data_IF_254006347377
#
_entry.id   IF_254006347377
#
_cell.length_a   1.000
_cell.length_b   1.000
_cell.length_c   1.000
_cell.angle_alpha   90.00
_cell.angle_beta   90.00
_cell.angle_gamma   90.00
#
_symmetry.space_group_name_H-M   'P 1'
#
loop_
_entity.id
_entity.type
_entity.pdbx_description
1 polymer ?
#
# COMPACT_ATOMS: atom_id res chain seq x y z
N UNK A 1 39.76 -52.30 -21.50
CA UNK A 1 38.71 -52.63 -20.06
C UNK A 1 38.36 -50.93 -19.86
N UNK A 2 37.58 -50.33 -20.28
CA UNK A 2 36.61 -49.65 -19.39
C UNK A 2 36.74 -48.65 -17.84
N UNK A 3 36.71 -47.62 -17.39
CA UNK A 3 35.20 -46.90 -17.58
C UNK A 3 35.01 -45.51 -17.49
N UNK A 4 34.88 -44.74 -18.42
CA UNK A 4 33.74 -43.30 -18.40
C UNK A 4 33.60 -43.30 -16.54
N UNK A 5 33.80 -41.94 -15.97
CA UNK A 5 32.80 -41.13 -15.48
C UNK A 5 33.23 -39.28 -15.49
N UNK A 6 32.88 -38.72 -16.49
CA UNK A 6 32.63 -37.53 -16.44
C UNK A 6 31.55 -36.84 -15.38
N UNK A 7 31.93 -35.86 -14.02
CA UNK A 7 31.24 -35.70 -13.18
C UNK A 7 31.72 -34.58 -12.48
N UNK A 8 30.64 -33.47 -13.34
CA UNK A 8 29.97 -32.45 -12.18
C UNK A 8 30.35 -31.06 -12.62
N UNK A 9 30.31 -30.35 -13.05
CA UNK A 9 29.95 -28.90 -12.48
C UNK A 9 28.43 -28.66 -11.76
N UNK A 10 29.34 -28.01 -10.78
CA UNK A 10 28.44 -27.42 -10.06
C UNK A 10 28.16 -25.91 -10.56
N UNK A 11 27.57 -25.07 -10.77
CA UNK A 11 27.25 -23.76 -10.83
C UNK A 11 26.03 -23.97 -9.66
N UNK A 12 26.87 -22.96 -8.53
CA UNK A 12 25.80 -22.10 -7.86
C UNK A 12 25.25 -21.53 -8.47
N UNK A 13 23.67 -21.69 -9.47
CA UNK A 13 22.58 -20.70 -9.63
C UNK A 13 22.08 -20.17 -8.57
N UNK A 14 22.87 -19.53 -8.06
CA UNK A 14 22.03 -18.69 -6.46
C UNK A 14 20.32 -18.61 -7.11
N UNK A 15 19.31 -19.28 -7.05
CA UNK A 15 18.22 -19.31 -7.46
C UNK A 15 17.57 -17.81 -6.59
N UNK A 16 16.98 -17.06 -7.33
CA UNK A 16 16.73 -15.95 -7.31
C UNK A 16 15.58 -16.51 -6.39
N UNK A 17 15.57 -16.32 -5.48
CA UNK A 17 14.76 -16.00 -3.91
C UNK A 17 14.46 -14.50 -4.21
N UNK A 18 12.66 -14.96 -5.02
CA UNK A 18 11.92 -13.87 -4.83
C UNK A 18 11.58 -13.60 -3.05
N UNK A 19 12.69 -12.86 -2.32
CA UNK A 19 12.30 -12.16 -1.03
C UNK A 19 10.73 -11.79 -1.31
N UNK A 20 9.83 -12.22 -0.77
CA UNK A 20 8.53 -11.98 -0.78
C UNK A 20 8.43 -11.17 0.27
N UNK A 21 9.15 -9.79 -0.05
CA UNK A 21 9.07 -8.79 1.30
C UNK A 21 7.69 -9.04 1.05
N UNK A 22 6.63 -8.83 2.59
CA UNK A 22 5.24 -8.51 2.49
C UNK A 22 5.16 -7.34 1.93
N UNK A 23 3.91 -6.97 0.98
CA UNK A 23 3.45 -6.03 0.57
C UNK A 23 3.46 -5.27 1.79
N UNK A 24 3.83 -4.05 2.10
CA UNK A 24 4.71 -2.86 2.91
C UNK A 24 3.23 -2.31 3.06
N UNK A 25 2.83 -2.40 3.88
CA UNK A 25 1.24 -1.76 4.79
C UNK A 25 1.69 -0.43 5.06
N UNK A 26 0.62 0.38 4.57
CA UNK A 26 1.30 1.69 5.29
C UNK A 26 -0.35 2.38 5.87
N UNK A 27 0.01 2.80 7.03
CA UNK A 27 -0.95 2.83 7.93
C UNK A 27 -0.90 4.67 7.82
N UNK A 28 -2.25 5.03 7.40
CA UNK A 28 -2.63 6.71 7.74
C UNK A 28 -3.92 6.94 8.29
N UNK A 29 -3.33 7.93 9.19
CA UNK A 29 -4.38 8.59 10.41
C UNK A 29 -5.15 9.74 10.41
N UNK A 30 -4.32 10.26 9.17
CA UNK A 30 -5.27 11.67 8.78
C UNK A 30 -5.86 11.29 7.34
N UNK A 31 -7.72 12.43 7.28
CA UNK A 31 -8.48 11.61 6.47
C UNK A 31 -7.93 12.15 5.16
N UNK A 32 -7.73 13.21 5.14
CA UNK A 32 -7.11 14.11 4.37
C UNK A 32 -5.88 12.89 3.16
N UNK A 33 -5.08 12.66 3.72
CA UNK A 33 -4.14 12.12 3.22
C UNK A 33 -4.27 10.86 2.98
N UNK A 34 -5.52 9.94 3.58
CA UNK A 34 -6.20 8.78 2.98
C UNK A 34 -6.68 9.30 1.83
N UNK A 35 -7.73 10.08 1.73
CA UNK A 35 -8.75 10.56 0.60
C UNK A 35 -8.44 11.09 -0.66
N UNK A 36 -6.90 11.27 -0.62
CA UNK A 36 -6.31 11.59 -1.49
C UNK A 36 -5.74 10.22 -2.19
N UNK A 37 -4.74 9.78 -1.23
CA UNK A 37 -4.29 8.13 -1.88
C UNK A 37 -5.23 7.45 -2.16
N UNK A 38 -6.46 7.34 -1.94
CA UNK A 38 -7.44 6.38 -2.12
C UNK A 38 -8.17 7.30 -4.17
N UNK A 39 -8.13 8.51 -3.90
CA UNK A 39 -8.55 8.85 -5.46
C UNK A 39 -7.42 8.98 -6.15
N UNK A 40 -6.04 9.17 -5.74
CA UNK A 40 -5.09 8.29 -7.10
C UNK A 40 -4.96 7.06 -7.28
N UNK A 41 -5.59 6.00 -6.57
CA UNK A 41 -6.26 4.93 -7.16
C UNK A 41 -5.17 3.87 -6.00
N UNK A 42 -4.61 4.23 -4.82
CA UNK A 42 -4.06 3.25 -4.27
C UNK A 42 -4.94 2.63 -2.95
N UNK A 43 -4.82 1.07 -2.91
CA UNK A 43 -5.71 0.16 -2.40
C UNK A 43 -5.74 0.45 -1.22
N UNK A 44 -7.18 0.82 -0.47
CA UNK A 44 -7.52 0.20 0.62
C UNK A 44 -7.54 -1.02 1.01
N UNK A 45 -6.78 -1.29 1.97
CA UNK A 45 -7.09 -3.17 2.65
C UNK A 45 -7.78 -2.95 3.74
N UNK A 46 -7.69 -2.10 4.55
CA UNK A 46 -8.87 -1.87 5.83
C UNK A 46 -8.83 -0.73 6.32
N UNK A 47 -9.46 -0.46 6.87
CA UNK A 47 -9.29 0.70 8.38
C UNK A 47 -10.01 -0.12 10.08
N UNK A 48 -8.98 0.44 10.79
CA UNK A 48 -8.71 0.30 12.11
C UNK A 48 -9.28 1.09 13.17
N UNK A 49 -9.46 0.89 14.68
CA UNK A 49 -9.77 2.02 15.31
C UNK A 49 -11.01 2.41 16.15
N UNK A 50 -11.05 3.11 16.73
CA UNK A 50 -12.45 3.50 17.34
C UNK A 50 -12.61 4.87 16.61
N UNK A 51 -14.12 4.67 16.33
CA UNK A 51 -15.06 5.33 15.56
C UNK A 51 -14.39 6.86 15.51
N UNK A 52 -13.67 7.51 17.29
CA UNK A 52 -12.82 8.42 17.34
C UNK A 52 -11.20 8.90 16.77
N UNK A 53 -10.89 7.29 16.30
CA UNK A 53 -9.25 7.51 15.79
C UNK A 53 -9.57 6.44 14.86
N UNK A 54 -9.74 6.89 13.54
CA UNK A 54 -9.35 5.36 12.37
C UNK A 54 -7.91 5.85 11.53
N UNK A 55 -7.60 4.53 11.64
CA UNK A 55 -6.20 4.20 10.86
C UNK A 55 -7.13 3.37 10.03
N UNK A 56 -6.79 4.17 8.40
CA UNK A 56 -6.52 3.79 6.92
C UNK A 56 -5.24 2.81 6.49
N UNK A 57 -5.48 1.96 6.43
CA UNK A 57 -4.25 0.66 5.95
C UNK A 57 -4.05 0.34 4.39
N UNK A 58 -3.28 0.92 3.90
CA UNK A 58 -3.16 1.19 2.31
C UNK A 58 -2.23 -0.18 1.86
N UNK A 59 -2.12 -0.87 0.48
CA UNK A 59 -1.41 -1.79 0.44
C UNK A 59 0.04 -0.16 -0.39
N UNK A 60 0.97 -1.09 -0.24
CA UNK A 60 2.57 -0.37 -0.47
C UNK A 60 2.19 0.95 -1.32
N UNK A 61 2.32 2.04 -0.82
CA UNK A 61 2.30 3.32 -1.30
C UNK A 61 4.00 3.67 -0.81
N UNK A 62 4.53 4.73 -2.24
CA UNK A 62 6.07 5.10 -2.26
C UNK A 62 5.51 6.25 -1.20
N UNK A 63 6.78 6.43 -0.18
CA UNK A 63 6.97 7.73 0.38
C UNK A 63 7.12 8.93 0.01
N UNK A 64 7.47 8.85 -1.53
CA UNK A 64 7.77 9.69 -2.36
C UNK A 64 6.12 10.68 -2.86
N UNK A 65 4.90 9.28 -3.17
CA UNK A 65 3.67 10.03 -3.00
C UNK A 65 3.19 10.79 -1.79
N UNK A 66 3.38 10.41 -0.87
CA UNK A 66 3.20 11.10 -0.20
C UNK A 66 3.80 12.31 0.40
N UNK A 67 5.32 12.26 0.17
CA UNK A 67 5.68 13.59 -0.02
C UNK A 67 5.36 14.46 -0.89
N UNK A 68 5.17 13.96 -2.36
CA UNK A 68 4.23 14.62 -3.66
C UNK A 68 3.03 15.63 -2.45
N UNK A 69 1.97 14.97 -2.16
CA UNK A 69 1.01 15.86 -1.41
C UNK A 69 1.06 16.79 -0.24
N UNK A 70 2.32 16.47 0.31
CA UNK A 70 2.85 17.56 1.49
C UNK A 70 3.58 18.89 0.96
N UNK A 71 3.82 18.14 -0.60
CA UNK A 71 4.55 19.59 -1.16
C UNK A 71 3.32 20.25 -1.96
N UNK A 72 1.79 19.54 -2.24
CA UNK A 72 1.10 20.63 -3.01
C UNK A 72 1.46 20.29 -4.63
N UNK A 73 2.44 19.35 -4.87
CA UNK A 73 3.09 19.40 -6.02
C UNK A 73 2.13 18.71 -7.05
N UNK A 74 1.51 17.57 -6.64
CA UNK A 74 0.24 16.51 -6.95
C UNK A 74 -0.92 17.65 -7.32
N UNK A 75 -1.41 17.11 -9.21
CA UNK A 75 -2.28 17.46 -9.68
C UNK A 75 -3.92 16.57 -9.37
N UNK A 76 -4.88 16.79 -8.60
CA UNK A 76 -5.73 15.57 -8.12
C UNK A 76 -7.32 16.55 -8.44
N UNK A 77 -7.71 15.93 -9.41
CA UNK A 77 -9.31 16.44 -9.36
C UNK A 77 -10.22 16.52 -7.59
N UNK A 78 -10.46 17.83 -7.56
CA UNK A 78 -10.95 18.44 -7.07
C UNK A 78 -12.80 17.41 -6.66
N UNK A 79 -12.95 16.92 -7.73
CA UNK A 79 -14.13 15.90 -7.88
C UNK A 79 -13.75 15.26 -6.84
N UNK A 80 -13.09 13.92 -7.66
CA UNK A 80 -12.01 12.37 -7.13
C UNK A 80 -12.28 12.73 -5.59
N UNK A 81 -11.23 14.26 -5.31
CA UNK A 81 -10.59 13.99 -3.97
C UNK A 81 -12.04 14.44 -2.84
N UNK A 82 -13.09 15.20 -3.24
CA UNK A 82 -14.27 15.16 -2.46
C UNK A 82 -14.98 14.12 -2.25
N UNK A 83 -15.40 13.38 -3.12
CA UNK A 83 -16.07 11.89 -3.55
C UNK A 83 -15.47 10.80 -2.30
N UNK A 84 -13.76 10.93 -2.93
CA UNK A 84 -13.48 9.75 -1.67
C UNK A 84 -13.47 10.36 -0.06
N UNK A 85 -13.16 11.43 0.14
CA UNK A 85 -13.21 11.69 1.12
C UNK A 85 -14.51 12.13 1.73
N UNK A 86 -15.68 12.22 1.22
CA UNK A 86 -17.25 12.00 1.74
C UNK A 86 -16.98 10.39 2.13
N UNK A 87 -17.00 9.19 0.92
CA UNK A 87 -16.98 7.76 1.39
C UNK A 87 -16.11 7.12 2.50
N UNK A 88 -14.98 8.16 2.79
CA UNK A 88 -14.30 7.69 4.11
C UNK A 88 -14.82 8.23 5.11
N UNK A 89 -15.31 9.03 5.33
CA UNK A 89 -16.39 9.85 6.05
C UNK A 89 -17.14 8.86 6.71
N UNK A 90 -17.95 8.62 5.29
CA UNK A 90 -19.17 7.31 5.68
C UNK A 90 -18.43 6.05 6.58
N UNK A 91 -17.46 5.82 6.64
CA UNK A 91 -17.14 4.59 7.22
C UNK A 91 -16.54 4.43 8.38
N UNK A 92 -15.96 5.76 8.72
CA UNK A 92 -15.60 6.03 9.84
C UNK A 92 -16.87 6.34 11.33
N UNK A 93 -18.31 7.09 10.25
CA UNK A 93 -19.31 7.10 11.03
C UNK A 93 -20.21 5.93 11.09
N UNK A 94 -20.00 4.67 10.28
CA UNK A 94 -20.80 3.53 10.67
C UNK A 94 -19.68 2.61 12.06
N UNK A 95 -18.48 2.74 11.72
CA UNK A 95 -17.84 2.36 12.74
C UNK A 95 -18.05 3.17 14.25
N UNK A 96 -18.94 4.22 14.61
CA UNK A 96 -19.37 5.03 15.47
C UNK A 96 -20.87 3.95 16.11
N UNK A 97 -21.46 3.73 15.26
CA UNK A 97 -22.75 3.25 15.34
C UNK A 97 -23.14 1.55 16.01
N UNK A 98 -21.73 1.11 16.42
CA UNK A 98 -21.80 -0.43 16.25
C UNK A 98 -21.47 -0.58 17.78
#
# INVERSE_FOLDING_TARGET
>A
MKFIDEKKMNGHVKGFEKTMNPPQEIRVSDLQLAAYLLARGFKLLRAEGSPSRVTFIFEAVSDEVVFSYYRGEDQISARSLFNTYRDLKGLTVQHLSR
#
